data_IF_377431772996
#
_entry.id   IF_377431772996
#
_cell.length_a   1.000
_cell.length_b   1.000
_cell.length_c   1.000
_cell.angle_alpha   90.00
_cell.angle_beta   90.00
_cell.angle_gamma   90.00
#
_symmetry.space_group_name_H-M   'P 1'
#
loop_
_entity.id
_entity.type
_entity.pdbx_description
1 polymer ?
#
# COMPACT_ATOMS: atom_id res chain seq x y z
N UNK A 1 -1.64 -17.27 13.49
CA UNK A 1 -2.88 -16.87 12.70
C UNK A 1 -3.33 -15.71 12.56
N UNK A 2 -2.59 -15.34 11.57
CA UNK A 2 -3.14 -13.68 10.92
C UNK A 2 -4.37 -13.38 10.75
N UNK A 3 -4.59 -12.33 11.02
CA UNK A 3 -6.02 -12.04 10.82
C UNK A 3 -6.15 -11.89 9.08
N UNK A 4 -7.61 -12.43 8.74
CA UNK A 4 -7.12 -12.02 7.33
C UNK A 4 -7.78 -10.50 6.99
N UNK A 5 -7.28 -9.91 6.18
CA UNK A 5 -7.30 -9.02 5.39
C UNK A 5 -8.76 -8.81 4.51
N UNK A 6 -9.67 -8.19 4.96
CA UNK A 6 -10.95 -8.44 4.60
C UNK A 6 -11.44 -7.65 3.54
N UNK A 7 -10.73 -7.65 2.26
CA UNK A 7 -11.19 -6.82 1.24
C UNK A 7 -12.40 -7.32 0.59
N UNK A 8 -13.62 -6.85 0.60
CA UNK A 8 -15.00 -7.32 -0.46
C UNK A 8 -14.58 -7.27 -1.77
N UNK A 9 -13.84 -7.86 -2.58
CA UNK A 9 -13.64 -7.32 -3.72
C UNK A 9 -13.25 -6.07 -4.67
N UNK A 10 -11.62 -5.69 -3.80
CA UNK A 10 -11.37 -4.43 -4.26
C UNK A 10 -10.84 -3.86 -5.30
N UNK A 11 -10.95 -2.52 -5.44
CA UNK A 11 -10.21 -2.20 -7.13
C UNK A 11 -9.05 -2.41 -6.92
N UNK A 12 -8.43 -3.07 -8.29
CA UNK A 12 -7.31 -3.03 -8.42
C UNK A 12 -6.13 -2.13 -7.95
N UNK A 13 -6.12 -0.70 -7.74
CA UNK A 13 -6.15 0.38 -7.16
C UNK A 13 -6.03 0.17 -5.60
N UNK A 14 -6.38 -0.90 -5.09
CA UNK A 14 -6.43 -1.01 -3.38
C UNK A 14 -5.53 -1.68 -3.42
N UNK A 15 -5.38 -3.18 -4.07
CA UNK A 15 -4.13 -3.84 -4.18
C UNK A 15 -2.96 -3.22 -4.46
N UNK A 16 -2.51 -2.49 -5.54
CA UNK A 16 -1.50 -1.96 -5.62
C UNK A 16 -0.73 -1.05 -4.90
N UNK A 17 -1.99 -0.02 -3.84
CA UNK A 17 -1.52 0.95 -3.02
C UNK A 17 -0.99 0.03 -1.71
N UNK A 18 -1.68 -1.06 -1.29
CA UNK A 18 -1.48 -2.08 -0.41
C UNK A 18 -0.02 -2.62 -0.76
N UNK A 19 0.36 -3.10 -1.75
CA UNK A 19 1.36 -3.70 -2.02
C UNK A 19 2.49 -2.30 -2.04
N UNK A 20 2.33 -1.05 -2.24
CA UNK A 20 3.45 -0.26 -1.80
C UNK A 20 3.39 0.31 -0.91
N UNK A 21 2.53 0.31 0.14
CA UNK A 21 2.88 0.19 1.51
C UNK A 21 3.32 -0.68 2.25
N UNK A 22 3.51 -1.96 1.88
CA UNK A 22 3.75 -2.91 2.66
C UNK A 22 5.24 -3.49 2.18
N UNK A 23 5.74 -2.97 0.76
CA UNK A 23 7.44 -2.84 0.08
C UNK A 23 7.92 -1.90 0.72
N UNK A 24 7.26 -0.51 1.03
CA UNK A 24 7.88 0.54 2.03
C UNK A 24 7.90 -0.03 3.28
N UNK A 25 7.11 -0.67 4.24
CA UNK A 25 6.79 -1.58 5.81
C UNK A 25 8.34 -2.21 5.71
N UNK A 26 8.27 -3.25 4.85
CA UNK A 26 9.00 -4.20 4.36
C UNK A 26 10.51 -3.70 4.49
N UNK A 27 10.63 -2.35 3.72
CA UNK A 27 11.73 -1.80 3.59
C UNK A 27 12.46 -0.73 4.97
N UNK A 28 11.87 -0.51 6.09
CA UNK A 28 11.79 0.13 7.07
C UNK A 28 11.44 2.11 6.69
N UNK A 29 10.51 2.08 5.55
CA UNK A 29 10.65 3.39 4.62
C UNK A 29 9.47 3.75 5.53
N UNK A 30 8.44 3.21 6.02
CA UNK A 30 7.16 3.75 6.97
C UNK A 30 7.71 3.78 8.14
N UNK A 31 6.74 5.66 8.58
CA UNK A 31 5.45 6.08 8.23
C UNK A 31 6.17 6.74 6.59
N UNK A 32 4.89 7.23 5.19
CA UNK A 32 5.38 7.65 4.11
C UNK A 32 4.59 8.13 3.76
N UNK A 33 4.68 9.36 2.87
CA UNK A 33 3.43 10.46 2.60
C UNK A 33 3.02 9.14 1.24
N UNK A 34 1.83 10.01 0.87
CA UNK A 34 0.94 9.55 -0.92
C UNK A 34 1.97 9.89 -1.62
N UNK A 35 3.19 11.02 -1.23
CA UNK A 35 4.16 10.92 -2.67
C UNK A 35 4.86 9.92 -2.95
N UNK A 36 5.44 9.29 -1.38
CA UNK A 36 6.57 8.17 -1.75
C UNK A 36 5.90 7.11 -1.82
N UNK A 37 4.69 6.65 -1.54
CA UNK A 37 3.61 5.47 -1.77
C UNK A 37 3.25 5.15 -3.15
N UNK A 38 2.85 6.14 -3.78
CA UNK A 38 2.49 6.56 -5.25
C UNK A 38 4.35 6.04 -5.84
N UNK A 39 5.16 6.42 -5.34
CA UNK A 39 6.53 6.12 -6.20
C UNK A 39 6.84 4.83 -6.17
N UNK A 40 6.72 4.17 -4.48
CA UNK A 40 6.47 2.45 -4.30
C UNK A 40 5.90 1.56 -5.39
N UNK A 41 4.44 2.51 -5.49
CA UNK A 41 3.66 1.56 -6.03
C UNK A 41 3.66 1.61 -7.85
N UNK A 42 4.09 2.60 -8.36
CA UNK A 42 4.91 2.75 -9.95
C UNK A 42 5.73 2.02 -10.15
N UNK A 43 7.22 2.05 -9.25
CA UNK A 43 8.20 1.35 -9.07
C UNK A 43 8.05 -0.48 -9.04
N UNK A 44 6.76 -1.08 -8.51
CA UNK A 44 6.46 -2.15 -8.10
C UNK A 44 6.07 -2.87 -9.62
N UNK A 45 4.51 -1.99 -10.22
CA UNK A 45 4.37 -2.60 -11.13
C UNK A 45 5.02 -2.21 -12.39
N UNK A 46 5.65 -1.27 -12.99
CA UNK A 46 7.13 -0.88 -13.66
C UNK A 46 7.96 -2.54 -13.59
N UNK A 47 8.37 -2.84 -12.66
CA UNK A 47 9.31 -4.27 -11.77
C UNK A 47 8.62 -5.36 -12.39
N UNK A 48 7.34 -5.62 -12.15
CA UNK A 48 6.67 -6.77 -12.54
C UNK A 48 5.74 -6.93 -13.54
N UNK A 49 5.83 -5.97 -15.02
CA UNK A 49 5.45 -5.70 -15.77
C UNK A 49 3.58 -5.63 -15.85
N UNK A 50 3.34 -5.21 -14.73
CA UNK A 50 1.88 -5.36 -14.54
C UNK A 50 1.10 -4.04 -15.39
N UNK A 51 0.87 -4.34 -16.81
CA UNK A 51 0.22 -3.19 -17.19
C UNK A 51 -1.87 -2.70 -17.25
N UNK A 52 -1.81 -3.87 -16.14
CA UNK A 52 -3.55 -3.18 -16.30
C UNK A 52 -3.93 -2.31 -15.63
N UNK A 53 -3.23 -1.49 -14.73
CA UNK A 53 -3.48 -0.21 -14.44
C UNK A 53 -2.77 1.28 -15.25
N UNK A 54 -1.68 0.60 -15.47
CA UNK A 54 -0.78 2.06 -16.16
C UNK A 54 0.17 2.67 -14.84
N UNK A 55 -0.60 3.74 -14.94
CA UNK A 55 0.21 4.38 -13.07
C UNK A 55 -1.03 5.02 -12.72
N UNK A 56 -0.95 4.84 -11.23
CA UNK A 56 -1.58 5.30 -10.52
C UNK A 56 -1.09 6.81 -9.87
N UNK A 57 -2.16 7.57 -9.67
CA UNK A 57 -2.48 9.04 -9.53
C UNK A 57 -2.24 9.21 -7.97
N UNK A 58 -1.62 11.04 -7.58
CA UNK A 58 -1.76 11.30 -6.35
C UNK A 58 -2.86 10.92 -5.75
N UNK A 59 -4.04 11.55 -6.76
CA UNK A 59 -5.14 11.64 -6.21
C UNK A 59 -5.58 9.99 -5.85
N UNK A 60 -5.91 9.00 -6.85
CA UNK A 60 -5.67 8.25 -6.25
C UNK A 60 -5.41 7.34 -5.16
N UNK A 61 -4.39 7.44 -5.26
CA UNK A 61 -3.52 6.95 -3.72
C UNK A 61 -3.77 7.53 -2.65
N UNK A 62 -3.85 9.13 -2.47
CA UNK A 62 -4.41 9.98 -1.28
C UNK A 62 -6.04 9.19 -1.05
N UNK A 63 -7.12 8.77 -2.09
CA UNK A 63 -8.45 8.56 -1.81
C UNK A 63 -8.12 7.00 -1.32
N UNK A 64 -7.46 6.32 -2.26
CA UNK A 64 -7.53 4.68 -1.47
C UNK A 64 -6.62 4.54 -0.20
N UNK A 65 -5.71 5.32 0.36
CA UNK A 65 -5.01 5.45 1.80
C UNK A 65 -5.96 5.66 2.78
N UNK A 66 -7.06 6.75 2.20
CA UNK A 66 -7.80 7.13 3.23
C UNK A 66 -8.99 5.89 3.70
N UNK A 67 -9.04 5.30 2.38
CA UNK A 67 -10.55 4.21 2.24
C UNK A 67 -9.69 3.10 3.70
N UNK A 68 -8.08 2.72 3.37
CA UNK A 68 -7.28 1.44 4.53
C UNK A 68 -7.56 2.32 5.18
N UNK A 69 -7.00 3.49 5.60
CA UNK A 69 -7.11 4.18 7.25
C UNK A 69 -8.72 4.37 7.90
N UNK A 70 -9.84 4.10 6.95
CA UNK A 70 -11.07 3.91 7.61
C UNK A 70 -11.27 2.55 7.49
N UNK A 71 -10.52 1.15 7.44
CA UNK A 71 -10.58 -0.32 7.37
C UNK A 71 -9.83 -0.41 8.27
N UNK A 72 -8.95 0.38 9.14
CA UNK A 72 -7.95 -0.46 10.07
C UNK A 72 -6.50 -0.78 9.04
N UNK A 73 -6.84 -0.77 8.50
CA UNK A 73 -5.42 -1.36 7.49
C UNK A 73 -4.09 -0.69 7.34
N UNK A 74 -4.10 0.74 7.68
CA UNK A 74 -2.94 1.80 7.74
C UNK A 74 -3.20 2.86 8.70
N UNK A 75 -2.40 3.41 9.49
CA UNK A 75 -2.85 4.47 9.84
C UNK A 75 -2.39 5.33 9.70
N UNK A 76 -3.26 6.52 9.16
CA UNK A 76 -2.69 8.11 8.74
C UNK A 76 -2.71 8.79 9.63
N UNK A 77 -1.30 8.89 10.10
CA UNK A 77 -0.87 10.35 11.31
C UNK A 77 -0.36 11.53 10.53
N UNK A 78 -1.23 12.21 11.07
CA UNK A 78 -0.68 13.90 10.39
C UNK A 78 0.13 14.23 11.43
N UNK A 79 1.25 14.82 11.42
CA UNK A 79 2.24 15.14 12.69
C UNK A 79 1.39 16.61 13.17
N UNK A 80 1.47 16.35 14.59
CA UNK A 80 0.40 17.27 15.85
C UNK A 80 1.27 18.25 15.79
N UNK A 81 2.46 18.61 15.29
CA UNK A 81 3.57 19.74 15.18
C UNK A 81 3.58 20.93 14.64
N UNK A 82 2.36 20.71 13.69
CA UNK A 82 1.57 21.62 12.01
C UNK A 82 0.20 22.43 13.38
N UNK A 83 0.52 24.00 13.69
CA UNK A 83 -0.12 24.62 14.39
C UNK A 83 -1.57 24.86 13.61
N UNK A 84 -1.81 24.39 12.31
CA UNK A 84 -2.52 24.65 11.34
C UNK A 84 -3.29 23.33 11.16
N UNK A 85 -2.96 22.29 11.99
CA UNK A 85 -3.30 20.89 11.33
C UNK A 85 -3.13 20.37 9.53
N UNK A 86 -2.54 21.30 8.71
CA UNK A 86 -2.13 20.98 7.47
C UNK A 86 -1.11 20.06 7.27
N UNK A 87 -0.18 19.44 7.66
CA UNK A 87 0.38 18.32 7.53
C UNK A 87 -0.21 17.18 6.65
N UNK A 88 0.44 17.40 5.21
CA UNK A 88 0.43 16.12 4.74
C UNK A 88 0.52 14.94 5.38
N UNK A 89 -0.17 13.86 5.73
CA UNK A 89 -0.50 12.92 6.19
C UNK A 89 0.67 11.83 5.98
N UNK A 90 0.99 10.77 6.94
CA UNK A 90 2.19 9.86 6.81
C UNK A 90 1.55 8.68 7.38
N UNK A 91 1.59 7.53 6.34
CA UNK A 91 1.01 6.52 6.52
C UNK A 91 1.78 5.26 7.10
N UNK A 92 1.18 4.57 8.02
CA UNK A 92 2.39 3.10 8.22
C UNK A 92 1.24 1.96 7.83
N UNK A 93 1.83 0.76 7.78
CA UNK A 93 0.91 -0.22 7.64
C UNK A 93 0.41 -0.37 9.06
N UNK A 94 -0.15 -1.18 9.48
CA UNK A 94 -1.24 -1.92 10.57
C UNK A 94 -1.61 -3.26 10.41
N UNK A 95 -1.93 -3.77 9.47
CA UNK A 95 -2.19 -5.39 8.75
C UNK A 95 -0.91 -5.63 8.77
N UNK A 96 -1.17 -7.23 9.13
CA UNK A 96 -0.29 -8.07 8.63
C UNK A 96 0.40 -7.83 7.18
N UNK A 97 1.88 -8.13 6.79
CA UNK A 97 2.44 -7.41 5.52
C UNK A 97 2.35 -9.17 4.97
N UNK A 98 2.90 -10.39 5.61
CA UNK A 98 2.09 -11.13 5.22
C UNK A 98 0.85 -12.25 5.12
N UNK A 99 -0.13 -11.25 5.46
CA UNK A 99 -1.34 -11.45 5.33
C UNK A 99 -2.06 -10.90 3.82
N UNK A 100 -1.51 -9.79 4.03
CA UNK A 100 -1.51 -8.83 2.40
C UNK A 100 -1.10 -9.49 1.69
N UNK A 101 0.42 -9.68 1.91
CA UNK A 101 1.05 -10.72 0.74
C UNK A 101 0.42 -11.58 0.14
N UNK A 102 -0.55 -12.55 1.41
CA UNK A 102 -1.14 -13.90 0.84
C UNK A 102 -1.95 -12.95 -0.34
N UNK A 103 -3.29 -12.33 0.21
CA UNK A 103 -4.26 -11.99 -0.49
C UNK A 103 -3.89 -11.22 -2.07
N UNK A 104 -2.50 -10.69 -2.12
CA UNK A 104 -2.32 -10.29 -3.30
C UNK A 104 -1.63 -11.59 -4.32
N UNK A 105 -1.23 -12.52 -3.86
CA UNK A 105 -1.47 -13.98 -4.60
C UNK A 105 -2.59 -14.56 -4.95
N UNK A 106 -3.76 -14.17 -4.07
CA UNK A 106 -4.89 -15.02 -4.59
C UNK A 106 -5.22 -14.39 -6.22
N UNK A 107 -4.85 -13.24 -6.30
CA UNK A 107 -5.62 -12.23 -7.24
C UNK A 107 -3.84 -12.37 -8.49
N UNK A 108 -4.33 -13.28 -9.74
CA UNK A 108 -3.65 -13.48 -10.70
C UNK A 108 -3.12 -12.03 -11.27
N UNK A 109 -4.00 -11.10 -11.08
CA UNK A 109 -3.32 -9.96 -11.65
C UNK A 109 -2.38 -9.12 -10.90
N UNK A 110 -2.37 -9.22 -9.99
CA UNK A 110 -1.23 -8.98 -9.26
C UNK A 110 -0.59 -9.48 -7.94
N UNK A 111 -0.50 -10.82 -8.21
CA UNK A 111 0.41 -11.94 -7.37
C UNK A 111 1.88 -11.58 -7.90
N UNK A 112 2.23 -10.81 -9.22
CA UNK A 112 3.53 -10.78 -9.38
C UNK A 112 3.92 -9.39 -8.10
N UNK A 113 3.20 -8.79 -7.73
CA UNK A 113 3.35 -7.89 -6.28
C UNK A 113 3.79 -8.67 -5.01
N UNK A 114 3.18 -10.22 -4.74
CA UNK A 114 3.36 -10.31 -4.03
C UNK A 114 4.45 -11.22 -4.16
N UNK A 115 4.69 -11.77 -4.90
CA UNK A 115 6.46 -12.20 -5.30
C UNK A 115 7.86 -11.57 -4.89
N UNK A 116 7.57 -10.36 -5.64
CA UNK A 116 8.35 -9.40 -5.27
C UNK A 116 8.32 -8.85 -3.85
N UNK A 117 7.51 -8.49 -3.14
CA UNK A 117 7.68 -8.46 -2.03
C UNK A 117 8.07 -9.55 -1.53
N UNK A 118 7.88 -10.99 -0.95
CA UNK A 118 8.41 -11.87 -0.88
C UNK A 118 9.91 -12.00 -1.16
N UNK A 119 10.41 -11.47 -2.38
CA UNK A 119 11.92 -10.90 -2.21
C UNK A 119 12.63 -10.19 -1.58
N UNK A 120 12.15 -9.29 -0.86
CA UNK A 120 12.37 -7.93 -0.08
C UNK A 120 12.63 -8.60 1.12
N UNK A 121 12.16 -9.64 2.01
CA UNK A 121 11.93 -9.74 3.47
C UNK A 121 13.21 -11.21 3.53
N UNK A 122 14.01 -11.25 2.63
CA UNK A 122 15.07 -12.32 2.70
C UNK A 122 16.13 -11.95 2.81
#
# INVERSE_FOLDING_TARGET
MSDPVELDSPALSTYVVLAGVVELSVRGETPAHAVEIRRACNRAMEAVDVDVLGTVTEAEVSRTLNELDAADLVDGRRDDTSATGKGRPAYRLTADAEAVRTQLAEDERVAPLADRIGSLDE
#
